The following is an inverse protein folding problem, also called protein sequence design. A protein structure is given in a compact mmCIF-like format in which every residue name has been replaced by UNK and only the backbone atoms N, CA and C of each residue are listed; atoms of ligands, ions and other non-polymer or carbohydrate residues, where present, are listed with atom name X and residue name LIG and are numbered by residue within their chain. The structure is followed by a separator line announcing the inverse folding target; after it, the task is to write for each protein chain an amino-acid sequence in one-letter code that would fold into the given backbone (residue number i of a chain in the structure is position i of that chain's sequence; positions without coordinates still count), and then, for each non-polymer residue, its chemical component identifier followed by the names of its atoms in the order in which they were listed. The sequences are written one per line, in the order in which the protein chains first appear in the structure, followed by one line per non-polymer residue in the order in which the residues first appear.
data_IF_878595710700
#
_entry.id   IF_878595710700
#
_cell.length_a   1.000
_cell.length_b   1.000
_cell.length_c   1.000
_cell.angle_alpha   90.00
_cell.angle_beta   90.00
_cell.angle_gamma   90.00
#
_symmetry.space_group_name_H-M   'P 1'
#
loop_
_entity.id
_entity.type
_entity.pdbx_description
1 polymer ?
#
# COMPACT_ATOMS: atom_id res chain seq x y z
N UNK A 1 6.08 -5.89 16.07
CA UNK A 1 7.14 -4.38 15.37
C UNK A 1 6.88 -3.07 16.05
N UNK A 2 6.83 -3.50 17.09
CA UNK A 2 6.71 -2.31 18.03
C UNK A 2 5.78 -1.45 17.90
N UNK A 3 4.81 -1.34 17.29
CA UNK A 3 3.69 -0.31 16.98
C UNK A 3 3.10 0.07 18.27
N UNK A 4 3.07 -0.14 19.26
CA UNK A 4 2.99 0.59 20.83
C UNK A 4 4.13 2.23 20.88
N UNK A 5 5.37 1.67 20.58
CA UNK A 5 5.87 3.03 20.41
C UNK A 5 5.85 3.61 19.26
N UNK A 6 5.58 3.17 18.11
CA UNK A 6 5.32 3.99 16.81
C UNK A 6 3.93 5.12 17.22
N UNK A 7 3.00 4.25 17.46
CA UNK A 7 1.20 5.37 17.72
C UNK A 7 1.97 6.25 19.08
N UNK A 8 2.85 6.79 19.46
CA UNK A 8 2.86 7.65 20.43
C UNK A 8 3.62 9.10 19.49
N UNK A 9 3.65 8.17 18.37
CA UNK A 9 4.49 9.52 17.08
C UNK A 9 3.60 9.87 16.46
N UNK A 10 2.70 8.64 15.51
CA UNK A 10 1.80 9.17 14.88
C UNK A 10 1.06 7.70 14.85
N UNK A 11 -0.47 7.65 14.16
CA UNK A 11 -1.32 6.79 14.47
C UNK A 11 -1.96 6.13 12.81
N UNK A 12 -1.82 7.45 12.48
CA UNK A 12 -2.37 7.21 10.99
C UNK A 12 -2.32 8.41 10.40
N UNK A 13 -2.44 8.90 8.94
CA UNK A 13 -2.88 10.15 8.55
C UNK A 13 -4.02 9.79 6.96
N UNK A 14 -5.34 10.20 7.10
CA UNK A 14 -6.35 10.28 6.09
C UNK A 14 -5.66 10.89 4.84
N UNK A 15 -4.91 11.19 4.65
CA UNK A 15 -4.28 12.18 3.39
C UNK A 15 -3.36 11.00 2.51
N UNK A 16 -2.86 9.36 3.64
CA UNK A 16 -2.18 8.62 3.19
C UNK A 16 -3.02 7.75 2.42
N UNK A 17 -3.01 6.85 1.00
CA UNK A 17 -3.58 6.28 0.84
C UNK A 17 -3.02 4.77 0.04
N UNK A 18 -3.56 4.09 0.81
CA UNK A 18 -2.89 2.51 0.62
C UNK A 18 -3.61 2.03 -0.88
N UNK A 19 -3.26 1.57 -2.01
CA UNK A 19 -4.07 0.33 -2.48
C UNK A 19 -4.08 -1.06 -2.39
N UNK A 20 -5.09 -1.74 -2.25
CA UNK A 20 -4.69 -2.88 -1.60
C UNK A 20 -5.80 -3.80 -3.00
N UNK A 21 -4.57 -4.08 -3.63
CA UNK A 21 -4.63 -4.47 -5.38
C UNK A 21 -4.98 -6.32 -4.94
N UNK A 22 -6.17 -6.82 -4.48
CA UNK A 22 -6.67 -8.48 -4.10
C UNK A 22 -7.64 -8.64 -4.56
N UNK A 23 -8.27 -9.32 -3.89
CA UNK A 23 -10.07 -9.98 -4.04
C UNK A 23 -10.92 -9.00 -3.73
N UNK A 24 -10.49 -8.00 -3.54
CA UNK A 24 -11.43 -6.81 -3.26
C UNK A 24 -11.67 -6.58 -1.86
N UNK A 25 -11.88 -5.22 -0.93
CA UNK A 25 -12.39 -5.12 0.36
C UNK A 25 -13.55 -5.20 0.32
N UNK A 26 -14.33 -5.42 1.71
CA UNK A 26 -15.71 -5.36 2.38
C UNK A 26 -15.56 -3.81 2.72
N UNK A 27 -15.40 -2.89 1.95
CA UNK A 27 -15.83 -1.57 2.65
C UNK A 27 -16.79 -0.81 3.34
N UNK A 28 -17.88 -2.37 3.64
CA UNK A 28 -19.12 -1.67 4.69
C UNK A 28 -18.69 -2.62 5.63
N UNK A 29 -17.76 -3.00 5.93
CA UNK A 29 -17.50 -4.01 6.64
C UNK A 29 -16.96 -3.16 8.38
N UNK A 30 -18.08 -2.80 9.65
CA UNK A 30 -17.93 -1.76 10.76
C UNK A 30 -16.44 -1.32 11.04
N UNK A 31 -15.65 -2.33 10.68
CA UNK A 31 -14.03 -2.02 11.70
C UNK A 31 -13.20 -1.52 10.49
N UNK A 32 -13.89 -1.30 9.17
CA UNK A 32 -13.03 -0.78 8.21
C UNK A 32 -13.53 0.66 7.30
N UNK A 33 -14.88 0.79 7.55
CA UNK A 33 -15.50 1.61 6.64
C UNK A 33 -15.06 3.16 6.90
N UNK A 34 -14.83 3.10 8.20
CA UNK A 34 -14.30 4.66 8.61
C UNK A 34 -12.90 5.00 7.67
N UNK A 35 -11.93 4.18 7.72
CA UNK A 35 -11.00 4.11 6.85
C UNK A 35 -11.00 3.41 5.47
N UNK A 36 -11.71 3.55 5.09
CA UNK A 36 -12.16 3.28 3.30
C UNK A 36 -11.93 4.61 2.79
N UNK A 37 -10.92 4.89 1.52
CA UNK A 37 -10.61 5.45 0.67
C UNK A 37 -11.98 6.28 -0.38
N UNK A 38 -12.49 6.72 0.11
CA UNK A 38 -14.21 7.64 -1.01
C UNK A 38 -12.99 8.36 -1.85
N UNK A 39 -13.21 8.44 -2.93
CA UNK A 39 -13.70 9.18 -4.26
C UNK A 39 -14.91 9.93 -4.09
N UNK A 40 -14.36 11.25 -3.54
CA UNK A 40 -15.54 12.29 -3.20
C UNK A 40 -16.28 12.85 -4.36
N UNK A 41 -15.31 13.10 -5.68
CA UNK A 41 -15.81 13.34 -6.89
C UNK A 41 -16.78 12.33 -7.98
N UNK A 42 -16.88 11.30 -7.53
CA UNK A 42 -17.93 10.47 -7.72
C UNK A 42 -19.31 10.01 -7.12
N UNK A 43 -20.13 9.23 -7.69
CA UNK A 43 -21.43 8.98 -7.33
C UNK A 43 -21.52 7.37 -7.25
N UNK A 44 -21.90 6.71 -6.65
CA UNK A 44 -21.64 5.39 -6.26
C UNK A 44 -22.85 4.62 -7.50
N UNK A 45 -22.31 3.91 -7.71
CA UNK A 45 -23.27 3.16 -9.61
C UNK A 45 -23.22 3.72 -10.26
N UNK A 46 -23.48 4.89 -10.41
CA UNK A 46 -23.24 5.60 -11.27
C UNK A 46 -22.98 5.32 -13.30
N UNK A 47 -23.89 5.32 -14.13
CA UNK A 47 -23.13 5.24 -15.38
C UNK A 47 -22.52 6.10 -15.89
N UNK A 48 -22.13 7.27 -14.58
CA UNK A 48 -21.86 8.73 -15.69
C UNK A 48 -20.28 8.60 -14.66
N UNK A 49 -19.55 8.56 -15.46
CA UNK A 49 -17.67 8.96 -14.92
C UNK A 49 -17.86 10.36 -14.87
N UNK A 50 -18.09 10.83 -13.47
CA UNK A 50 -18.30 12.00 -13.19
C UNK A 50 -16.89 13.02 -13.04
N UNK A 51 -15.56 12.41 -12.78
CA UNK A 51 -14.49 12.99 -12.42
C UNK A 51 -13.65 12.73 -13.76
N UNK A 52 -14.01 11.94 -14.89
CA UNK A 52 -13.70 12.04 -15.93
C UNK A 52 -12.29 10.72 -16.32
N UNK A 53 -11.85 10.09 -15.00
CA UNK A 53 -11.07 9.59 -15.12
C UNK A 53 -11.46 8.20 -15.27
N UNK A 54 -12.00 7.19 -16.81
CA UNK A 54 -12.17 6.39 -17.53
C UNK A 54 -12.99 5.52 -16.48
N UNK A 55 -13.49 5.73 -15.06
CA UNK A 55 -14.18 4.42 -13.87
C UNK A 55 -15.39 5.16 -13.52
N UNK A 56 -16.36 5.17 -14.01
CA UNK A 56 -17.61 5.74 -13.58
C UNK A 56 -17.79 5.06 -12.57
N UNK A 57 -18.52 6.28 -11.75
CA UNK A 57 -19.25 5.06 -10.51
C UNK A 57 -18.12 4.92 -8.90
N UNK A 58 -16.69 4.52 -9.72
CA UNK A 58 -15.55 3.90 -8.38
C UNK A 58 -15.27 4.68 -7.40
N UNK A 59 -16.45 4.79 -6.31
CA UNK A 59 -16.22 5.11 -5.12
C UNK A 59 -15.61 4.69 -4.01
N UNK A 60 -14.78 3.40 -3.71
CA UNK A 60 -14.19 3.24 -3.28
C UNK A 60 -13.11 2.55 -3.82
N UNK A 61 -12.88 2.64 -4.92
CA UNK A 61 -11.93 1.91 -5.97
C UNK A 61 -12.90 1.29 -6.88
N UNK A 62 -12.40 0.25 -7.35
CA UNK A 62 -13.26 0.06 -8.71
C UNK A 62 -12.63 -1.85 -8.83
N UNK A 63 -13.61 -2.35 -9.73
CA UNK A 63 -13.25 -3.91 -9.72
C UNK A 63 -13.22 -4.38 -11.77
N UNK A 64 -11.71 -4.74 -11.36
CA UNK A 64 -11.21 -4.49 -13.13
C UNK A 64 -11.13 -6.27 -13.30
N UNK A 65 -11.56 -6.76 -12.56
CA UNK A 65 -11.66 -8.36 -12.97
C UNK A 65 -12.80 -8.35 -14.16
N UNK A 66 -14.25 -7.46 -12.98
CA UNK A 66 -15.26 -7.80 -13.72
C UNK A 66 -15.57 -6.19 -14.67
N UNK A 67 -14.59 -5.52 -14.76
CA UNK A 67 -14.54 -3.51 -15.19
C UNK A 67 -16.07 -3.56 -14.77
N UNK A 68 -16.19 -3.17 -13.83
CA UNK A 68 -17.57 -1.89 -12.78
C UNK A 68 -16.57 -1.57 -11.29
N UNK A 69 -17.81 -0.56 -10.93
CA UNK A 69 -17.48 0.09 -9.72
C UNK A 69 -17.70 -0.94 -8.44
N UNK A 70 -18.39 -1.78 -9.03
CA UNK A 70 -18.94 -2.92 -7.66
C UNK A 70 -18.03 -3.44 -7.37
N UNK A 71 -17.04 -3.54 -6.35
CA UNK A 71 -16.29 -4.35 -5.23
C UNK A 71 -17.06 -5.47 -4.82
N UNK A 72 -16.77 -6.59 -5.09
CA UNK A 72 -17.31 -7.71 -4.57
C UNK A 72 -16.44 -8.42 -3.50
N UNK A 73 -16.91 -9.08 -2.39
CA UNK A 73 -16.53 -9.64 -1.65
C UNK A 73 -17.53 -10.93 -0.96
N UNK A 74 -18.51 -11.31 -2.50
CA UNK A 74 -19.41 -12.46 -2.18
C UNK A 74 -19.78 -13.52 -3.38
N UNK A 75 -18.32 -13.31 -4.02
CA UNK A 75 -18.40 -14.23 -5.19
C UNK A 75 -18.48 -15.60 -4.92
N UNK A 76 -19.05 -16.85 -5.28
CA UNK A 76 -18.73 -17.96 -5.23
C UNK A 76 -16.93 -18.45 -5.34
N UNK A 77 -16.65 -19.10 -4.33
CA UNK A 77 -14.97 -18.77 -3.82
C UNK A 77 -14.32 -17.51 -3.62
N UNK A 78 -14.91 -16.51 -3.50
CA UNK A 78 -14.09 -15.54 -2.94
C UNK A 78 -13.40 -16.19 -1.56
N UNK A 79 -12.70 -15.49 -1.07
CA UNK A 79 -11.93 -16.02 0.22
C UNK A 79 -11.89 -15.43 1.62
N UNK A 80 -12.21 -13.64 0.61
CA UNK A 80 -11.85 -12.71 2.18
C UNK A 80 -10.99 -12.21 1.91
N UNK A 81 -9.76 -12.54 1.53
CA UNK A 81 -8.53 -12.00 1.43
C UNK A 81 -8.11 -10.68 1.55
N UNK A 82 -8.73 -9.92 0.34
CA UNK A 82 -8.40 -8.53 0.35
C UNK A 82 -8.81 -7.72 1.59
N UNK A 83 -9.80 -8.27 2.29
CA UNK A 83 -10.61 -7.80 3.24
C UNK A 83 -9.53 -8.22 4.59
N UNK A 84 -8.88 -8.82 4.26
CA UNK A 84 -8.35 -9.57 6.03
C UNK A 84 -6.81 -8.68 5.59
N UNK A 85 -6.08 -8.79 5.04
CA UNK A 85 -5.04 -7.62 4.24
C UNK A 85 -5.68 -6.02 4.22
N UNK A 86 -6.08 -5.74 3.70
CA UNK A 86 -6.89 -4.41 4.40
C UNK A 86 -7.42 -4.19 6.59
N UNK A 87 -7.54 -4.96 6.99
CA UNK A 87 -7.36 -5.09 7.83
C UNK A 87 -5.86 -5.20 8.68
N UNK A 88 -5.28 -5.79 8.40
CA UNK A 88 -4.19 -5.82 8.86
C UNK A 88 -3.53 -4.18 8.58
N UNK A 89 -3.75 -3.38 7.24
CA UNK A 89 -3.39 -2.47 7.37
C UNK A 89 -4.30 -0.86 8.09
N UNK A 90 -4.93 -1.30 7.95
CA UNK A 90 -6.09 -0.10 8.54
C UNK A 90 -7.08 -0.55 9.12
N UNK A 91 -7.44 -1.54 9.45
CA UNK A 91 -8.67 -1.58 10.62
C UNK A 91 -8.62 -0.39 11.63
N UNK A 92 -10.11 -0.06 11.76
CA UNK A 92 -10.38 1.28 13.20
C UNK A 92 -9.99 1.05 14.55
N UNK A 93 -8.70 1.64 14.74
CA UNK A 93 -7.96 1.02 16.03
C UNK A 93 -8.95 2.32 16.98
N UNK A 94 -9.34 1.56 18.70
CA UNK A 94 -9.42 1.90 19.91
C UNK A 94 -11.67 2.91 19.35
N UNK A 95 -12.24 1.92 18.24
CA UNK A 95 -13.64 1.83 18.08
C UNK A 95 -14.38 0.99 18.87
N UNK A 96 -13.88 0.39 19.94
CA UNK A 96 -14.44 -0.54 20.95
C UNK A 96 -15.08 -2.00 20.58
N UNK A 97 -15.06 -2.31 18.76
CA UNK A 97 -14.83 -3.52 18.18
C UNK A 97 -13.62 -4.06 17.97
N UNK A 98 -13.33 -5.60 17.22
CA UNK A 98 -12.32 -6.22 16.39
C UNK A 98 -11.18 -6.34 16.64
N UNK A 99 -10.48 -5.56 15.58
CA UNK A 99 -9.11 -5.74 15.56
C UNK A 99 -8.65 -4.27 15.69
N UNK A 100 -7.04 -3.88 15.09
CA UNK A 100 -6.63 -2.89 15.19
C UNK A 100 -5.39 -2.87 13.70
N UNK A 101 -5.71 -2.28 13.14
CA UNK A 101 -4.75 -2.05 11.89
C UNK A 101 -3.19 -0.98 12.73
N UNK A 102 -2.45 -1.53 11.27
CA UNK A 102 -0.91 -1.19 12.13
C UNK A 102 -1.15 0.56 11.97
N UNK A 103 -1.68 1.16 10.70
CA UNK A 103 -2.32 2.32 10.52
C UNK A 103 -3.32 2.89 10.67
N UNK A 104 -4.09 2.48 11.63
CA UNK A 104 -5.60 2.60 11.45
C UNK A 104 -6.38 3.30 12.18
N UNK A 105 -5.44 4.50 13.16
CA UNK A 105 -6.01 5.64 13.23
C UNK A 105 -5.59 5.99 14.62
N UNK A 106 -6.70 6.59 15.47
CA UNK A 106 -6.78 7.19 17.13
C UNK A 106 -8.18 6.50 17.24
N UNK A 107 -9.01 5.88 16.13
CA UNK A 107 -10.52 6.20 16.57
C UNK A 107 -11.67 7.58 16.03
N UNK A 108 -10.73 8.09 15.23
CA UNK A 108 -11.13 9.53 15.32
C UNK A 108 -11.10 9.93 13.75
N UNK A 109 -11.09 8.91 13.12
CA UNK A 109 -11.07 9.05 11.75
C UNK A 109 -10.59 9.49 10.63
N UNK A 110 -8.85 9.31 11.75
CA UNK A 110 -7.99 9.75 11.06
C UNK A 110 -6.33 8.65 11.03
N UNK A 111 -7.27 7.21 10.58
CA UNK A 111 -6.14 6.62 10.27
C UNK A 111 -5.82 6.44 8.36
N UNK A 112 -5.15 5.84 8.13
CA UNK A 112 -4.79 5.71 6.61
C UNK A 112 -5.98 5.41 6.29
N UNK A 113 -5.69 5.33 4.50
CA UNK A 113 -7.15 5.31 3.78
C UNK A 113 -7.05 4.35 2.87
N UNK A 114 -7.39 3.10 2.62
CA UNK A 114 -7.92 1.90 1.58
C UNK A 114 -8.47 1.92 0.81
N UNK A 115 -7.50 1.80 -0.58
CA UNK A 115 -8.30 1.44 -1.89
C UNK A 115 -8.58 0.46 -2.26
N UNK A 116 -9.76 -0.14 -2.95
CA UNK A 116 -10.07 -0.95 -3.14
C UNK A 116 -9.53 -1.07 -4.57
N UNK A 117 -8.10 -1.88 -5.06
CA UNK A 117 -8.08 -2.29 -6.47
C UNK A 117 -8.25 -3.91 -6.73
N UNK A 118 -9.77 -3.79 -7.40
CA UNK A 118 -9.88 -5.65 -7.24
C UNK A 118 -9.69 -5.89 -8.04
N UNK A 119 -8.42 -7.29 -8.76
CA UNK A 119 -7.92 -7.80 -9.77
C UNK A 119 -8.42 -9.35 -9.50
N UNK A 120 -8.54 -9.83 -8.52
CA UNK A 120 -8.74 -11.24 -8.37
C UNK A 120 -10.95 -11.00 -7.86
N UNK A 121 -11.65 -11.77 -8.67
CA UNK A 121 -13.14 -12.13 -7.82
C UNK A 121 -13.62 -13.32 -7.87
N UNK A 122 -13.90 -13.44 -6.79
CA UNK A 122 -14.03 -15.91 -7.19
C UNK A 122 -13.09 -16.28 -7.95
N UNK A 123 -13.23 -16.92 -8.91
CA UNK A 123 -12.42 -17.49 -9.63
C UNK A 123 -11.90 -16.91 -11.25
N UNK A 124 -12.25 -15.37 -10.73
CA UNK A 124 -11.95 -14.60 -12.12
C UNK A 124 -10.31 -13.86 -11.22
N UNK A 125 -9.36 -13.64 -12.63
CA UNK A 125 -8.50 -12.72 -12.36
C UNK A 125 -8.19 -11.91 -13.71
N UNK A 126 -7.45 -10.66 -13.24
CA UNK A 126 -7.46 -9.63 -14.72
C UNK A 126 -6.25 -10.48 -15.65
N UNK A 127 -6.75 -10.10 -16.94
CA UNK A 127 -5.71 -10.26 -18.14
C UNK A 127 -4.23 -9.20 -17.88
N UNK A 128 -3.40 -8.94 -18.30
CA UNK A 128 -1.96 -7.95 -18.31
C UNK A 128 -2.84 -6.41 -18.60
N UNK A 129 -3.67 -6.46 -19.45
CA UNK A 129 -4.54 -5.07 -19.38
C UNK A 129 -4.84 -4.34 -18.50
N UNK A 130 -5.87 -5.27 -17.78
CA UNK A 130 -6.58 -4.67 -17.04
C UNK A 130 -5.57 -4.25 -15.67
N UNK A 131 -4.81 -5.34 -15.50
CA UNK A 131 -3.50 -5.13 -14.59
C UNK A 131 -3.16 -3.82 -14.59
N UNK A 132 -2.31 -3.81 -15.82
CA UNK A 132 -2.24 -2.40 -15.74
C UNK A 132 -2.72 -1.14 -15.63
N UNK A 133 -3.72 -1.44 -16.04
CA UNK A 133 -4.93 -0.41 -15.94
C UNK A 133 -4.94 0.00 -14.57
N UNK A 134 -4.96 -1.36 -13.42
CA UNK A 134 -5.36 -1.49 -11.98
C UNK A 134 -3.93 -0.27 -11.28
N UNK A 135 -3.13 -0.62 -11.67
CA UNK A 135 -1.51 0.10 -11.41
C UNK A 135 -1.72 1.61 -11.50
N UNK A 136 -1.85 1.50 -12.81
CA UNK A 136 -1.93 3.21 -13.46
C UNK A 136 -3.14 3.66 -12.36
N UNK A 137 -4.23 3.22 -12.14
CA UNK A 137 -5.77 3.40 -11.48
C UNK A 137 -5.07 4.01 -10.01
N UNK A 138 -4.32 2.74 -9.70
CA UNK A 138 -3.90 3.67 -7.99
C UNK A 138 -2.96 4.42 -8.08
N UNK A 139 -1.88 4.54 -8.87
CA UNK A 139 -1.07 5.68 -8.81
C UNK A 139 -1.84 7.33 -8.96
N UNK A 140 -2.51 7.08 -10.02
CA UNK A 140 -3.33 8.33 -10.23
C UNK A 140 -4.79 9.10 -9.86
N UNK A 141 -5.08 8.05 -8.91
CA UNK A 141 -5.80 8.44 -7.48
C UNK A 141 -5.20 8.80 -6.16
N UNK A 142 -3.88 8.70 -6.27
CA UNK A 142 -3.26 9.03 -5.40
C UNK A 142 -2.87 8.09 -4.42
N UNK A 143 -3.25 6.62 -4.33
CA UNK A 143 -2.37 5.68 -3.57
C UNK A 143 -0.86 6.05 -3.60
N UNK A 144 0.11 5.98 -2.68
CA UNK A 144 1.63 6.08 -2.58
C UNK A 144 2.41 4.84 -2.07
N UNK A 145 1.42 3.97 -1.32
CA UNK A 145 1.84 2.10 -1.70
C UNK A 145 0.71 1.58 -2.01
N UNK A 146 1.14 0.31 -3.21
CA UNK A 146 1.01 -0.72 -3.51
C UNK A 146 1.10 -1.77 -2.58
N UNK A 147 0.35 -2.53 -2.80
CA UNK A 147 -0.13 -3.52 -1.62
C UNK A 147 -0.60 -4.56 -2.56
N UNK A 148 0.36 -5.74 -2.58
CA UNK A 148 0.21 -6.80 -3.13
C UNK A 148 0.34 -8.28 -3.03
N UNK A 149 -0.29 -8.44 -2.00
CA UNK A 149 -0.43 -9.79 -1.66
C UNK A 149 -0.75 -10.76 -2.30
N UNK A 150 0.11 -11.27 -3.83
CA UNK A 150 0.00 -12.24 -4.91
C UNK A 150 1.47 -11.86 -5.64
N UNK A 151 1.60 -13.10 -6.48
CA UNK A 151 2.82 -12.97 -7.24
C UNK A 151 2.90 -14.11 -7.82
N UNK A 152 3.62 -14.70 -8.78
CA UNK A 152 4.16 -15.74 -9.31
C UNK A 152 5.02 -16.96 -8.49
N UNK A 153 4.54 -17.31 -8.39
CA UNK A 153 5.36 -18.66 -7.28
C UNK A 153 6.85 -18.43 -8.03
N UNK A 154 7.53 -19.00 -6.73
CA UNK A 154 9.37 -19.48 -7.08
C UNK A 154 9.81 -19.91 -8.23
N UNK A 155 10.85 -19.39 -8.89
CA UNK A 155 11.59 -20.73 -9.86
C UNK A 155 12.25 -21.38 -9.35
N UNK A 156 12.09 -21.71 -8.09
CA UNK A 156 12.71 -22.96 -6.79
C UNK A 156 11.13 -23.64 -6.49
N UNK A 157 10.39 -23.05 -6.75
CA UNK A 157 9.01 -24.12 -6.50
C UNK A 157 9.15 -25.73 -6.63
N UNK A 158 8.61 -26.44 -6.08
CA UNK A 158 8.41 -27.74 -6.35
C UNK A 158 7.73 -28.27 -6.98
N UNK A 159 8.34 -28.79 -8.45
CA UNK A 159 7.57 -28.70 -9.73
C UNK A 159 6.52 -30.13 -9.45
N UNK A 160 5.89 -30.83 -8.26
CA UNK A 160 5.34 -31.76 -8.00
C UNK A 160 3.98 -31.21 -7.65
N UNK A 161 4.13 -29.57 -6.82
CA UNK A 161 3.22 -29.01 -6.31
C UNK A 161 2.82 -28.08 -6.75
N UNK A 162 4.04 -26.81 -7.53
CA UNK A 162 3.34 -25.92 -8.44
C UNK A 162 4.14 -25.38 -9.83
N UNK A 163 3.75 -24.88 -10.71
CA UNK A 163 4.08 -24.13 -11.23
C UNK A 163 5.39 -23.22 -11.58
N UNK A 164 6.43 -23.52 -11.87
CA UNK A 164 7.76 -22.84 -11.31
C UNK A 164 7.76 -21.22 -11.99
N UNK A 165 8.06 -20.16 -11.56
CA UNK A 165 7.99 -18.31 -11.97
C UNK A 165 9.06 -18.37 -12.53
N UNK A 166 9.18 -17.00 -12.66
CA UNK A 166 10.55 -16.05 -13.34
C UNK A 166 12.13 -16.48 -12.80
N UNK A 167 12.91 -16.96 -13.46
CA UNK A 167 14.16 -17.26 -12.79
C UNK A 167 15.11 -15.60 -12.39
N UNK A 168 15.00 -15.05 -13.28
CA UNK A 168 15.47 -13.32 -12.60
C UNK A 168 14.85 -12.39 -13.10
N UNK A 169 15.52 -10.84 -13.23
CA UNK A 169 14.40 -9.84 -13.82
C UNK A 169 14.64 -9.82 -15.23
N UNK A 170 15.32 -10.05 -15.37
CA UNK A 170 15.17 -10.10 -17.06
C UNK A 170 14.15 -11.15 -17.69
N UNK A 171 14.00 -11.99 -17.18
CA UNK A 171 13.75 -13.27 -17.30
C UNK A 171 11.72 -12.49 -17.82
N UNK A 172 11.72 -12.41 -16.17
CA UNK A 172 10.19 -11.45 -15.68
C UNK A 172 10.03 -9.95 -16.82
N UNK A 173 11.02 -9.52 -16.72
CA UNK A 173 10.64 -8.42 -17.65
C UNK A 173 10.43 -8.45 -19.29
N UNK A 174 10.87 -9.07 -19.87
CA UNK A 174 10.65 -9.29 -21.16
C UNK A 174 9.46 -10.48 -21.53
N UNK A 175 8.97 -11.03 -20.19
CA UNK A 175 7.54 -12.20 -20.66
C UNK A 175 6.67 -10.87 -20.12
N UNK A 176 6.40 -10.17 -18.82
CA UNK A 176 5.59 -9.22 -18.24
C UNK A 176 5.86 -8.07 -18.76
N UNK A 177 6.23 -7.16 -20.43
CA UNK A 177 6.35 -6.21 -20.13
C UNK A 177 5.56 -4.98 -19.79
N UNK A 178 4.51 -5.26 -19.78
CA UNK A 178 3.26 -4.34 -19.39
C UNK A 178 3.27 -4.21 -18.16
N UNK A 179 3.42 -5.25 -17.30
CA UNK A 179 3.04 -5.33 -15.92
C UNK A 179 4.27 -4.64 -15.59
N UNK A 180 5.83 -4.48 -15.79
CA UNK A 180 6.84 -4.30 -15.63
C UNK A 180 6.67 -2.56 -15.73
N UNK A 181 6.00 -2.51 -16.89
CA UNK A 181 6.10 -0.87 -17.08
C UNK A 181 4.71 0.05 -16.54
N UNK A 182 3.66 -0.50 -15.93
CA UNK A 182 2.82 -0.24 -15.22
C UNK A 182 3.53 0.11 -13.70
N UNK A 183 4.22 -0.81 -12.92
CA UNK A 183 4.55 -0.93 -11.97
C UNK A 183 5.70 0.08 -12.15
N UNK A 184 6.25 0.14 -13.08
CA UNK A 184 7.76 1.33 -12.75
C UNK A 184 6.56 2.73 -13.01
N UNK A 185 5.89 2.82 -14.06
CA UNK A 185 4.77 3.85 -13.54
C UNK A 185 4.31 4.44 -12.11
N UNK A 186 4.35 3.57 -11.58
CA UNK A 186 3.45 3.36 -9.66
C UNK A 186 4.95 4.22 -9.06
N UNK A 187 5.90 3.00 -9.10
CA UNK A 187 7.12 3.48 -8.18
C UNK A 187 7.95 5.12 -8.27
N UNK A 188 7.18 5.79 -10.06
CA UNK A 188 7.97 6.76 -10.48
C UNK A 188 6.91 8.16 -10.21
N UNK A 189 5.52 7.77 -9.89
CA UNK A 189 4.54 8.64 -10.65
C UNK A 189 3.48 8.68 -9.06
N UNK A 190 3.60 7.78 -8.43
CA UNK A 190 2.55 7.98 -7.05
C UNK A 190 2.94 8.41 -6.08
N UNK A 191 2.03 9.48 -6.00
CA UNK A 191 2.34 10.85 -4.18
C UNK A 191 3.60 11.87 -4.88
N UNK A 192 3.43 11.80 -6.05
CA UNK A 192 4.31 12.75 -6.75
C UNK A 192 3.37 13.61 -7.15
N UNK A 193 3.13 15.29 -7.58
CA UNK A 193 4.37 16.07 -6.57
C UNK A 193 4.49 16.57 -5.19
N UNK A 194 2.66 15.95 -4.55
CA UNK A 194 2.22 17.24 -3.40
C UNK A 194 2.43 15.96 -2.16
N UNK A 195 2.95 14.54 -2.22
CA UNK A 195 2.68 13.90 -0.71
C UNK A 195 3.85 13.94 -0.08
N UNK A 196 3.69 12.85 0.98
CA UNK A 196 5.06 12.83 1.56
C UNK A 196 6.17 12.32 1.20
N UNK A 197 6.13 11.62 -0.47
CA UNK A 197 6.68 10.50 -0.95
C UNK A 197 6.77 11.16 -2.34
N UNK A 198 8.10 11.37 -2.91
CA UNK A 198 8.09 11.24 -4.61
C UNK A 198 8.43 9.68 -5.04
N UNK A 199 7.38 9.50 -5.88
CA UNK A 199 7.52 7.99 -6.56
C UNK A 199 6.49 7.25 -5.20
N UNK A 200 5.87 6.12 -5.73
CA UNK A 200 5.34 5.09 -4.89
C UNK A 200 6.29 3.77 -4.24
N UNK A 201 5.59 3.22 -3.29
CA UNK A 201 5.68 1.71 -2.95
C UNK A 201 5.01 0.55 -3.29
N UNK A 202 5.83 -0.14 -4.11
CA UNK A 202 5.57 -1.66 -4.23
C UNK A 202 5.63 -2.26 -3.51
N UNK A 203 4.23 -2.97 -2.50
CA UNK A 203 5.63 -3.97 -1.40
C UNK A 203 4.37 -5.58 -2.29
N UNK A 204 5.06 -6.75 -2.28
CA UNK A 204 4.74 -7.89 -2.43
C UNK A 204 5.35 -8.96 -1.73
N UNK A 205 4.28 -9.91 -1.54
CA UNK A 205 5.02 -11.20 -0.73
C UNK A 205 5.66 -11.87 -1.48
N UNK A 206 6.37 -12.73 -0.47
CA UNK A 206 7.07 -13.49 -0.99
C UNK A 206 7.26 -14.61 -1.79
N UNK A 207 5.84 -15.18 -1.64
CA UNK A 207 5.40 -16.48 -2.03
C UNK A 207 5.45 -17.97 -0.46
N UNK A 208 4.59 -18.96 -1.22
CA UNK A 208 4.37 -19.66 0.18
C UNK A 208 4.75 -21.13 -0.55
N UNK A 209 5.58 -21.24 -1.39
CA UNK A 209 5.70 -22.52 -2.05
C UNK A 209 7.44 -23.42 -1.31
N UNK A 210 7.51 -22.82 -0.22
CA UNK A 210 8.54 -23.22 0.74
C UNK A 210 10.38 -23.26 -0.11
N UNK A 211 10.63 -22.24 -0.93
CA UNK A 211 11.62 -22.29 -1.84
C UNK A 211 12.66 -21.10 -1.73
N UNK A 212 13.98 -21.64 -2.01
CA UNK A 212 14.91 -20.55 -1.88
C UNK A 212 15.08 -19.32 -3.01
N UNK A 213 14.24 -19.00 -3.32
CA UNK A 213 13.57 -17.69 -3.85
C UNK A 213 12.61 -17.20 -3.62
N UNK A 214 12.36 -15.79 -3.93
CA UNK A 214 11.46 -15.03 -3.83
C UNK A 214 10.42 -15.64 -5.62
N UNK A 215 9.07 -15.29 -5.62
CA UNK A 215 7.99 -14.77 -6.72
C UNK A 215 8.47 -13.74 -7.12
N UNK A 216 8.19 -13.84 -8.65
CA UNK A 216 7.96 -12.29 -9.50
C UNK A 216 6.54 -11.74 -8.75
N UNK A 217 6.22 -10.66 -9.15
CA UNK A 217 6.73 -9.46 -9.31
C UNK A 217 7.67 -8.63 -8.09
N UNK A 218 7.26 -9.98 -7.12
CA UNK A 218 8.18 -8.88 -5.48
C UNK A 218 9.32 -9.07 -5.90
N UNK A 219 10.31 -10.24 -6.25
CA UNK A 219 11.52 -10.45 -6.41
C UNK A 219 12.12 -9.07 -7.11
N UNK A 220 11.96 -8.22 -7.83
CA UNK A 220 12.38 -7.45 -9.20
C UNK A 220 12.62 -6.59 -7.94
N UNK A 221 14.19 -5.89 -8.09
CA UNK A 221 15.23 -5.30 -7.16
C UNK A 221 14.32 -3.80 -6.72
N UNK A 222 13.75 -3.14 -7.21
CA UNK A 222 12.97 -1.96 -7.33
C UNK A 222 11.85 -2.35 -6.43
N UNK A 223 11.35 -2.98 -6.04
CA UNK A 223 10.00 -3.51 -5.16
C UNK A 223 10.59 -3.68 -3.82
N UNK A 224 9.37 -3.66 -2.83
CA UNK A 224 10.23 -4.51 -1.52
C UNK A 224 9.26 -5.89 -0.75
N UNK A 225 10.03 -6.80 -1.22
CA UNK A 225 9.75 -8.14 -1.05
C UNK A 225 9.60 -8.92 0.42
N UNK A 226 8.37 -9.07 0.81
CA UNK A 226 8.29 -9.21 2.30
C UNK A 226 7.94 -10.69 2.52
N UNK A 227 8.98 -11.67 3.16
CA UNK A 227 9.02 -12.80 3.58
C UNK A 227 8.15 -12.70 5.39
N UNK A 228 7.58 -13.97 5.45
CA UNK A 228 6.90 -14.60 6.63
C UNK A 228 7.47 -14.75 7.81
N UNK A 229 7.15 -15.23 9.03
CA UNK A 229 7.61 -14.96 10.49
C UNK A 229 5.99 -15.77 11.14
N UNK A 230 6.95 -16.90 11.87
CA UNK A 230 5.55 -17.19 12.85
C UNK A 230 5.88 -16.06 14.21
N UNK A 231 4.95 -16.44 15.13
CA UNK A 231 4.72 -16.00 16.56
C UNK A 231 5.54 -16.15 17.30
N UNK A 232 6.75 -17.44 17.10
CA UNK A 232 8.08 -18.02 18.00
C UNK A 232 9.14 -16.56 17.22
N UNK A 233 9.25 -15.89 16.30
CA UNK A 233 9.90 -14.98 15.77
C UNK A 233 11.02 -16.07 15.14
N UNK A 234 10.69 -16.99 14.39
CA UNK A 234 11.03 -17.76 13.43
C UNK A 234 10.56 -17.54 11.95
N UNK A 235 10.98 -18.09 11.21
CA UNK A 235 10.66 -18.57 9.44
C UNK A 235 9.58 -19.08 9.61
N UNK A 236 8.41 -18.86 9.07
CA UNK A 236 7.20 -19.36 8.71
C UNK A 236 7.69 -20.80 7.81
N UNK A 237 6.87 -21.79 7.92
CA UNK A 237 7.27 -23.63 7.65
C UNK A 237 7.22 -23.18 6.25
N UNK A 238 5.91 -22.57 5.58
CA UNK A 238 6.58 -22.32 4.02
C UNK A 238 6.61 -21.02 3.38
N UNK A 239 7.30 -20.24 4.19
CA UNK A 239 7.99 -18.97 3.41
C UNK A 239 8.67 -19.04 2.39
N UNK A 240 9.14 -18.51 1.04
CA UNK A 240 9.91 -18.46 0.33
C UNK A 240 10.96 -17.55 0.85
N UNK A 241 12.16 -17.86 0.66
CA UNK A 241 13.04 -16.87 1.38
C UNK A 241 14.41 -16.93 0.01
N UNK A 242 15.39 -16.26 0.98
CA UNK A 242 17.06 -16.20 0.09
C UNK A 242 17.17 -15.04 -1.29
N UNK A 243 17.20 -15.33 -2.38
CA UNK A 243 17.11 -14.36 -3.46
C UNK A 243 16.17 -13.43 -3.64
N UNK A 244 15.82 -12.26 -4.09
CA UNK A 244 14.69 -11.01 -3.86
C UNK A 244 13.52 -11.08 -2.91
N UNK A 245 14.21 -11.80 -1.11
CA UNK A 245 13.58 -10.99 -0.02
C UNK A 245 14.39 -10.12 0.70
N UNK A 246 13.49 -8.75 0.92
CA UNK A 246 13.93 -8.09 1.44
C UNK A 246 14.00 -7.70 2.64
N UNK A 247 12.86 -8.20 3.24
CA UNK A 247 12.20 -7.88 4.71
C UNK A 247 11.12 -9.14 5.36
N UNK A 248 11.01 -9.21 6.43
CA UNK A 248 10.48 -10.11 7.14
C UNK A 248 9.30 -9.57 7.93
N UNK A 249 8.06 -9.96 8.22
CA UNK A 249 7.12 -9.73 9.10
C UNK A 249 6.08 -11.13 9.57
N UNK A 250 5.55 -10.60 10.33
CA UNK A 250 4.27 -11.96 10.86
C UNK A 250 3.57 -12.13 10.13
N UNK A 251 3.72 -13.46 9.19
CA UNK A 251 2.74 -14.15 8.57
C UNK A 251 1.66 -15.05 8.65
N UNK A 252 2.01 -15.61 10.56
CA UNK A 252 1.45 -16.83 10.87
C UNK A 252 1.97 -18.06 10.18
N UNK A 253 1.82 -19.54 11.19
CA UNK A 253 2.45 -20.41 11.04
C UNK A 253 1.46 -22.02 11.65
N UNK A 254 0.13 -21.55 11.62
CA UNK A 254 -0.60 -22.75 12.35
C UNK A 254 0.21 -24.02 11.97
N UNK A 255 0.79 -24.83 10.88
CA UNK A 255 0.70 -25.77 10.66
C UNK A 255 2.03 -26.64 11.40
N UNK A 256 3.39 -25.02 12.02
CA UNK A 256 4.08 -25.48 12.93
C UNK A 256 3.04 -25.21 14.17
N UNK A 257 2.44 -24.18 14.93
CA UNK A 257 1.83 -23.97 16.16
C UNK A 257 0.63 -25.02 16.20
N UNK A 258 0.30 -26.09 14.94
CA UNK A 258 -1.44 -27.01 15.24
C UNK A 258 -1.94 -26.50 15.67
N UNK A 259 -2.13 -24.75 15.26
CA UNK A 259 -3.79 -23.76 15.79
C UNK A 259 -3.87 -23.08 14.95
N UNK A 260 -5.06 -22.81 14.37
CA UNK A 260 -5.37 -21.70 13.79
C UNK A 260 -4.74 -20.09 14.38
N UNK A 261 -4.93 -20.54 15.92
CA UNK A 261 -4.09 -19.23 16.76
C UNK A 261 -2.59 -18.72 16.41
N UNK A 262 -1.79 -20.02 15.74
CA UNK A 262 -1.13 -19.82 15.51
C UNK A 262 -0.26 -18.31 14.42
N UNK A 263 -2.12 -18.38 13.70
CA UNK A 263 -1.93 -17.26 12.35
C UNK A 263 -2.26 -15.88 12.35
N UNK A 264 -2.41 -15.23 11.16
CA UNK A 264 -2.48 -13.60 11.63
C UNK A 264 -4.12 -13.47 11.84
N UNK A 265 -4.86 -13.01 12.90
CA UNK A 265 -6.31 -12.54 12.80
C UNK A 265 -6.31 -11.07 11.99
N UNK A 266 -7.31 -10.89 11.29
CA UNK A 266 -7.55 -9.59 10.62
C UNK A 266 -9.68 -9.69 10.65
N UNK A 267 -9.85 -8.85 10.24
CA UNK A 267 -11.33 -8.38 9.32
C UNK A 267 -11.34 -9.15 8.43
N UNK A 268 -12.59 -10.22 8.17
CA UNK A 268 -13.32 -10.59 7.27
C UNK A 268 -14.46 -10.20 6.70
N UNK A 269 -15.35 -11.24 5.09
CA UNK A 269 -16.48 -10.75 5.17
C UNK A 269 -17.20 -11.75 6.18
N UNK A 270 -18.39 -11.25 6.93
CA UNK A 270 -19.20 -12.09 8.25
C UNK A 270 -19.57 -13.76 7.43
N UNK A 271 -20.02 -13.23 6.51
CA UNK A 271 -20.67 -14.43 5.42
C UNK A 271 -19.60 -15.98 5.36
N UNK A 272 -18.37 -15.42 5.44
CA UNK A 272 -16.99 -16.31 5.65
C UNK A 272 -16.55 -16.91 6.68
N UNK A 273 -17.18 -15.79 7.83
CA UNK A 273 -16.66 -16.56 9.69
C UNK A 273 -17.83 -16.72 10.39
N UNK A 274 -18.59 -17.16 10.20
CA UNK A 274 -20.08 -17.26 10.47
C UNK A 274 -20.54 -16.06 11.62
N UNK A 275 -20.01 -15.28 11.21
CA UNK A 275 -21.34 -14.11 11.20
C UNK A 275 -19.87 -13.07 11.83
N UNK A 276 -19.13 -13.41 12.20
CA UNK A 276 -18.04 -12.80 13.31
C UNK A 276 -17.57 -11.31 12.77
N UNK A 277 -17.44 -11.65 11.36
CA UNK A 277 -16.28 -10.42 10.66
C UNK A 277 -15.05 -10.38 11.04
N UNK A 278 -14.48 -11.35 11.47
CA UNK A 278 -12.98 -11.60 11.52
C UNK A 278 -12.46 -13.18 11.59
N UNK A 279 -10.97 -13.71 10.80
CA UNK A 279 -10.66 -14.79 10.84
C UNK A 279 -9.22 -14.88 10.80
N UNK A 280 -8.82 -15.88 10.83
CA UNK A 280 -7.51 -16.44 11.03
C UNK A 280 -6.93 -16.97 9.44
N UNK A 281 -5.66 -15.95 8.85
CA UNK A 281 -5.34 -16.55 7.74
C UNK A 281 -3.33 -16.95 8.05
N UNK A 282 -3.06 -17.79 7.14
CA UNK A 282 -1.71 -17.36 7.14
C UNK A 282 -0.96 -17.02 5.49
N UNK A 283 0.26 -16.91 5.80
CA UNK A 283 1.15 -17.02 4.70
C UNK A 283 1.68 -15.97 4.52
N UNK A 284 2.96 -15.21 3.50
CA UNK A 284 3.45 -13.80 2.70
C UNK A 284 2.58 -12.73 2.63
N UNK A 285 1.20 -13.48 2.24
CA UNK A 285 0.07 -12.36 2.11
C UNK A 285 -0.41 -11.87 3.17
N UNK A 286 -0.35 -12.45 4.27
CA UNK A 286 -0.86 -11.43 5.87
C UNK A 286 0.52 -10.95 6.17
N UNK A 287 2.11 -11.57 5.83
CA UNK A 287 3.26 -10.47 6.27
C UNK A 287 3.38 -9.49 5.85
N UNK A 288 3.00 -9.23 3.91
CA UNK A 288 3.21 -8.12 3.20
C UNK A 288 2.34 -7.04 3.64
N UNK A 289 0.91 -6.88 4.27
CA UNK A 289 0.16 -5.77 5.04
C UNK A 289 0.63 -5.21 5.99
N UNK A 290 1.42 -6.21 6.99
CA UNK A 290 2.11 -5.70 7.85
C UNK A 290 3.30 -4.62 7.42
N UNK A 291 4.18 -4.82 6.61
CA UNK A 291 5.27 -4.34 5.90
C UNK A 291 4.61 -2.66 5.20
N UNK A 292 3.56 -3.22 4.58
CA UNK A 292 2.77 -1.60 4.11
C UNK A 292 2.24 -0.71 5.00
N UNK A 293 1.61 -1.21 6.18
CA UNK A 293 0.76 -0.79 7.42
C UNK A 293 1.80 0.46 7.69
N UNK A 294 3.17 -0.26 7.93
CA UNK A 294 4.75 0.46 9.03
C UNK A 294 4.74 1.40 7.67
N UNK A 295 4.96 0.98 6.31
CA UNK A 295 5.33 2.27 5.63
C UNK A 295 4.14 3.13 5.22
N UNK A 296 3.09 2.88 5.39
CA UNK A 296 2.12 4.09 5.23
C UNK A 296 2.21 4.79 6.74
N UNK A 297 2.40 4.16 7.82
CA UNK A 297 2.15 4.58 9.17
C UNK A 297 3.47 5.78 9.30
N UNK A 298 4.97 5.46 8.67
CA UNK A 298 5.63 6.27 8.59
C UNK A 298 5.64 7.61 7.64
N UNK A 299 4.94 7.22 6.33
CA UNK A 299 4.35 8.31 5.62
C UNK A 299 3.37 9.22 6.28
N UNK A 300 2.65 8.76 6.70
CA UNK A 300 1.50 9.66 7.88
C UNK A 300 2.45 10.77 9.01
N UNK A 301 3.88 9.96 9.51
CA UNK A 301 4.37 10.73 10.50
C UNK A 301 5.25 11.70 9.29
N UNK A 302 5.55 11.88 8.72
CA UNK A 302 6.66 12.26 7.17
C UNK A 302 5.42 13.30 7.10
N UNK A 303 4.21 13.16 6.81
CA UNK A 303 3.11 13.95 7.06
C UNK A 303 3.07 15.27 7.98
N UNK A 304 2.86 14.14 9.24
CA UNK A 304 3.06 15.00 10.30
C UNK A 304 4.07 15.94 10.06
N UNK A 305 5.23 16.18 10.40
CA UNK A 305 6.64 16.27 10.56
C UNK A 305 6.96 17.35 9.33
N UNK A 306 5.90 17.78 8.20
CA UNK A 306 6.28 18.25 7.32
C UNK A 306 7.51 18.06 6.29
N UNK A 307 7.82 16.39 5.49
CA UNK A 307 8.98 15.60 5.44
C UNK A 307 8.69 14.96 4.01
N UNK A 308 9.59 15.18 2.94
CA UNK A 308 9.24 14.84 1.91
C UNK A 308 10.93 13.76 1.47
N UNK A 309 10.63 12.20 1.11
CA UNK A 309 10.95 11.59 0.86
C UNK A 309 10.87 10.99 -0.48
N UNK A 310 12.47 10.67 -1.48
CA UNK A 310 12.05 10.05 -2.66
C UNK A 310 11.74 8.19 -2.55
N UNK A 311 10.79 7.46 -3.46
CA UNK A 311 10.30 6.48 -3.08
C UNK A 311 11.81 5.46 -3.08
N UNK A 312 13.41 5.86 -3.52
CA UNK A 312 13.68 4.90 -2.81
C UNK A 312 14.67 5.21 -1.53
N UNK A 313 14.88 6.31 -0.71
CA UNK A 313 15.15 7.02 0.13
C UNK A 313 14.02 5.99 1.46
N UNK A 314 12.96 6.09 1.05
CA UNK A 314 12.00 5.67 1.98
C UNK A 314 11.80 3.80 2.19
N UNK A 315 12.23 3.73 0.93
CA UNK A 315 12.78 2.25 1.02
C UNK A 315 13.58 1.85 1.47
N UNK A 316 14.71 2.79 1.57
CA UNK A 316 15.77 2.37 2.25
C UNK A 316 15.81 2.47 3.46
N UNK A 317 14.83 3.29 4.63
CA UNK A 317 14.81 3.57 5.33
C UNK A 317 13.62 2.39 6.56
N UNK A 318 12.80 1.74 5.49
CA UNK A 318 12.19 0.46 5.89
C UNK A 318 13.19 -0.33 5.72
N UNK A 319 14.26 -0.79 4.82
CA UNK A 319 15.04 -1.85 5.31
C UNK A 319 16.22 -1.59 6.24
N UNK A 320 16.40 -0.67 6.93
CA UNK A 320 17.04 -0.13 8.12
C UNK A 320 16.60 -0.20 9.01
N UNK A 321 15.08 -0.06 9.08
CA UNK A 321 13.89 -0.28 9.93
C UNK A 321 13.73 -1.68 10.66
N UNK A 322 14.51 -2.50 10.74
CA UNK A 322 14.29 -4.17 10.80
C UNK A 322 15.22 -4.52 12.44
N UNK A 323 14.32 -5.45 13.09
CA UNK A 323 15.40 -6.24 14.39
C UNK A 323 15.66 -7.56 13.32
N UNK A 324 17.16 -8.14 13.45
CA UNK A 324 17.24 -9.00 13.44
C UNK A 324 17.17 -10.27 14.12
N UNK A 325 16.53 -11.17 13.66
CA UNK A 325 16.11 -11.91 14.24
C UNK A 325 16.86 -13.64 14.40
N UNK A 326 17.90 -13.44 13.41
CA UNK A 326 18.87 -14.70 13.45
C UNK A 326 19.48 -15.12 14.83
N UNK A 327 20.08 -14.33 15.90
CA UNK A 327 20.36 -14.92 16.78
C UNK A 327 19.67 -15.87 17.66
N UNK A 328 18.35 -15.40 17.55
CA UNK A 328 17.34 -16.52 17.89
C UNK A 328 16.64 -17.67 17.19
N UNK A 329 17.71 -17.80 16.06
CA UNK A 329 16.97 -19.26 14.99
C UNK A 329 17.43 -20.51 16.11
N UNK A 330 16.90 -21.34 16.49
CA UNK A 330 17.38 -22.60 17.09
C UNK A 330 17.95 -23.18 15.35
N UNK A 331 18.70 -24.37 15.64
CA UNK A 331 19.35 -24.90 14.57
C UNK A 331 18.09 -25.58 13.65
N UNK A 332 17.23 -26.47 14.21
CA UNK A 332 16.38 -27.11 14.04
C UNK A 332 15.06 -26.55 13.67
N UNK A 333 13.38 -26.69 13.06
CA UNK A 333 12.36 -26.52 13.37
C UNK A 333 11.69 -27.66 12.58
N UNK A 334 11.16 -28.57 13.32
CA UNK A 334 9.75 -29.04 12.81
C UNK A 334 8.34 -28.62 13.07
N UNK A 335 8.05 -29.08 11.82
CA UNK A 335 6.20 -28.64 11.61
C UNK A 335 5.77 -30.18 10.97
N UNK A 336 4.34 -29.94 10.98
CA UNK A 336 3.48 -30.82 10.06
C UNK A 336 2.72 -30.27 9.45
N UNK A 337 3.28 -30.43 8.31
CA UNK A 337 2.43 -29.72 6.92
C UNK A 337 1.35 -30.81 6.54
N UNK A 338 -0.14 -29.24 6.53
CA UNK A 338 -1.34 -29.78 6.13
C UNK A 338 -2.09 -30.16 7.38
N UNK A 339 -1.17 -29.50 8.79
CA UNK A 339 -1.96 -29.97 10.21
C UNK A 339 -3.35 -29.74 10.38
N UNK A 340 -3.60 -29.06 9.42
CA UNK A 340 -5.48 -28.50 9.68
C UNK A 340 -6.07 -29.48 9.34
N UNK A 341 -5.83 -30.18 7.94
CA UNK A 341 -6.86 -31.38 7.20
C UNK A 341 -5.91 -32.37 7.81
N UNK A 342 -5.04 -33.05 8.09
CA UNK A 342 -4.37 -34.01 8.31
C UNK A 342 -4.55 -34.39 9.76
N UNK A 343 -4.14 -33.58 11.07
CA UNK A 343 -3.55 -33.71 12.21
C UNK A 343 -1.67 -33.69 11.95
N UNK A 344 -1.83 -34.52 13.49
CA UNK A 344 0.03 -35.01 13.67
C UNK A 344 0.32 -35.87 12.36
N UNK A 345 0.76 -35.56 11.35
CA UNK A 345 1.68 -36.47 10.29
C UNK A 345 3.37 -36.36 10.76
N UNK A 346 4.17 -37.52 9.93
CA UNK A 346 5.40 -37.42 10.25
C UNK A 346 6.01 -35.67 9.84
N UNK A 347 6.64 -35.48 11.12
CA UNK A 347 7.07 -33.76 10.95
C UNK A 347 8.26 -33.68 9.91
N UNK A 348 7.91 -32.50 9.64
CA UNK A 348 9.44 -32.02 8.20
C UNK A 348 10.24 -31.40 8.88
N UNK A 349 11.14 -31.22 8.43
CA UNK A 349 13.12 -30.33 9.38
C UNK A 349 13.13 -29.71 8.57
N UNK A 350 13.22 -28.33 9.21
CA UNK A 350 13.84 -26.97 8.70
C UNK A 350 14.86 -27.18 8.97
N UNK A 351 16.27 -27.11 8.31
CA UNK A 351 17.60 -26.76 8.90
C UNK A 351 17.48 -25.10 9.03
N UNK A 352 17.40 -24.35 9.82
CA UNK A 352 17.35 -22.35 10.13
C UNK A 352 18.38 -22.42 9.83
N UNK A 353 19.76 -22.41 10.29
CA UNK A 353 21.07 -22.12 10.16
C UNK A 353 21.67 -22.40 8.82
N UNK A 354 21.24 -23.60 8.17
CA UNK A 354 21.75 -23.86 7.20
C UNK A 354 20.74 -23.00 5.96
N UNK A 355 19.88 -22.92 5.69
CA UNK A 355 18.86 -22.73 4.57
C UNK A 355 18.39 -21.32 4.83
N UNK A 356 17.72 -20.84 6.17
CA UNK A 356 17.21 -19.30 6.51
C UNK A 356 18.12 -18.42 6.74
N UNK A 357 19.28 -18.52 7.41
CA UNK A 357 20.02 -17.56 8.22
C UNK A 357 21.00 -17.07 6.91
N UNK A 358 20.77 -15.40 6.66
CA UNK A 358 21.35 -14.50 6.34
C UNK A 358 20.30 -14.20 4.52
N UNK A 359 19.29 -14.96 4.98
CA UNK A 359 18.14 -15.60 3.84
C UNK A 359 16.61 -14.51 4.13
N UNK A 360 16.34 -14.43 5.12
CA UNK A 360 15.14 -13.69 4.98
C UNK A 360 14.88 -12.21 4.93
N UNK A 361 15.68 -11.56 4.49
CA UNK A 361 15.98 -10.06 3.88
C UNK A 361 16.61 -9.08 5.81
N UNK A 362 16.57 -8.69 5.39
CA UNK A 362 17.52 -7.51 6.33
C UNK A 362 16.62 -7.54 7.60
N UNK A 363 15.68 -8.33 8.10
CA UNK A 363 15.25 -8.79 9.53
C UNK A 363 13.90 -8.39 9.75
N UNK A 364 12.96 -8.60 10.85
CA UNK A 364 11.85 -8.19 10.72
C UNK A 364 11.17 -6.53 11.58
N UNK A 365 10.52 -5.98 10.24
CA UNK A 365 10.13 -4.97 10.42
C UNK A 365 9.48 -4.21 11.83
N UNK A 366 9.87 -2.62 12.41
CA UNK A 366 10.14 -2.51 13.53
C UNK A 366 9.50 -1.02 13.43
N UNK A 367 8.61 -0.83 13.76
CA UNK A 367 7.33 0.78 13.05
C UNK A 367 8.31 1.99 13.76
N UNK A 368 8.77 1.44 15.03
CA UNK A 368 9.13 2.27 16.75
C UNK A 368 10.36 2.81 15.26
N UNK A 369 11.47 1.57 15.37
CA UNK A 369 12.50 1.95 14.38
C UNK A 369 12.55 3.01 13.38
N UNK A 370 11.41 2.97 12.38
CA UNK A 370 11.10 3.61 10.88
C UNK A 370 10.84 5.04 11.50
N UNK A 371 9.84 5.42 12.21
CA UNK A 371 9.25 6.47 12.49
C UNK A 371 10.31 7.62 12.88
N UNK A 372 11.19 6.82 13.70
CA UNK A 372 12.35 7.20 14.69
C UNK A 372 13.75 7.77 13.35
N UNK A 373 13.61 6.90 12.52
CA UNK A 373 14.46 7.26 11.20
C UNK A 373 13.83 8.46 10.67
N UNK A 374 12.53 8.32 10.54
CA UNK A 374 11.66 9.91 9.61
C UNK A 374 11.64 10.70 10.04
N UNK A 375 12.00 10.96 11.52
CA UNK A 375 12.31 12.08 12.18
C UNK A 375 13.52 13.25 11.76
N UNK A 376 14.72 11.88 11.42
CA UNK A 376 16.06 12.34 11.11
C UNK A 376 16.79 12.66 10.07
N UNK A 377 15.64 12.32 9.00
CA UNK A 377 16.11 12.25 7.69
C UNK A 377 15.09 13.19 6.53
N UNK A 378 14.99 12.90 5.29
CA UNK A 378 14.36 13.69 4.50
C UNK A 378 14.44 15.13 4.34
N UNK A 379 13.43 15.57 3.32
CA UNK A 379 13.75 17.44 3.37
C UNK A 379 12.22 17.56 3.85
N UNK A 380 12.25 19.21 3.70
CA UNK A 380 11.22 20.26 4.23
C UNK A 380 9.80 19.52 3.20
N UNK A 381 8.60 19.55 3.40
CA UNK A 381 7.81 19.92 1.87
C UNK A 381 7.55 21.17 2.16
N UNK A 382 7.69 21.89 0.58
CA UNK A 382 7.70 23.09 0.56
C UNK A 382 6.21 23.15 -0.74
N UNK A 383 6.10 24.07 -1.03
CA UNK A 383 4.69 24.00 -1.89
C UNK A 383 5.13 23.66 -3.17
N UNK A 384 4.51 22.98 -4.04
CA UNK A 384 4.82 21.98 -4.94
C UNK A 384 4.83 23.36 -6.41
N UNK A 385 5.23 22.59 -7.07
CA UNK A 385 4.82 23.28 -8.86
C UNK A 385 4.15 22.15 -9.28
N UNK A 386 2.99 23.21 -10.33
CA UNK A 386 1.86 22.63 -10.11
C UNK A 386 1.49 22.86 -12.00
N UNK A 387 0.98 21.06 -12.50
CA UNK A 387 0.88 20.96 -13.70
C UNK A 387 -0.65 21.12 -14.67
N UNK A 388 -1.21 22.08 -15.15
CA UNK A 388 -3.01 22.05 -14.89
C UNK A 388 -3.17 21.81 -16.35
N UNK A 389 -4.44 21.22 -16.32
CA UNK A 389 -4.74 21.13 -18.28
C UNK A 389 -5.46 22.50 -18.28
N UNK A 390 -5.74 23.09 -19.64
CA UNK A 390 -6.23 24.58 -20.13
C UNK A 390 -7.58 23.65 -19.94
N UNK A 391 -8.61 24.81 -19.29
CA UNK A 391 -9.96 24.71 -18.98
C UNK A 391 -10.72 24.85 -18.07
N UNK A 392 -11.52 25.27 -17.80
CA UNK A 392 -12.53 25.55 -16.59
C UNK A 392 -12.78 24.59 -15.68
N UNK A 393 -13.14 23.74 -16.27
CA UNK A 393 -13.68 22.55 -15.81
C UNK A 393 -12.21 21.65 -15.24
N UNK A 394 -11.19 21.54 -15.89
CA UNK A 394 -9.87 21.00 -15.67
C UNK A 394 -8.69 21.52 -14.41
N UNK A 395 -9.54 21.26 -12.73
CA UNK A 395 -9.14 22.09 -11.95
C UNK A 395 -8.58 21.28 -11.46
N UNK A 396 -7.43 21.90 -10.60
CA UNK A 396 -6.70 21.06 -9.86
C UNK A 396 -6.66 21.52 -8.03
N UNK A 397 -6.54 20.96 -7.12
CA UNK A 397 -6.64 21.00 -6.32
C UNK A 397 -5.45 20.39 -4.95
N UNK A 398 -4.86 21.55 -4.25
CA UNK A 398 -3.77 20.88 -2.80
C UNK A 398 -4.30 21.31 -2.17
N UNK A 399 -4.24 20.74 -1.13
CA UNK A 399 -4.40 20.82 0.70
C UNK A 399 -3.41 21.34 1.21
N UNK A 400 -3.16 22.92 1.24
CA UNK A 400 -2.19 23.85 1.60
C UNK A 400 -2.14 23.32 3.34
N UNK A 401 -2.66 22.70 4.37
CA UNK A 401 -2.22 22.37 5.61
C UNK A 401 -1.06 21.45 5.63
N UNK A 402 -0.89 21.24 4.01
CA UNK A 402 0.39 19.90 4.59
C UNK A 402 1.73 20.97 4.09
N UNK A 403 2.01 22.07 3.76
CA UNK A 403 2.85 22.76 3.64
C UNK A 403 3.09 23.99 4.74
N UNK A 404 2.80 23.99 5.80
CA UNK A 404 2.96 24.84 6.91
C UNK A 404 2.70 24.88 8.36
N UNK A 405 3.73 25.08 8.48
CA UNK A 405 3.69 24.99 10.01
C UNK A 405 2.08 25.50 10.51
N UNK A 406 1.30 24.95 11.12
CA UNK A 406 0.24 25.19 12.19
C UNK A 406 -0.90 24.82 11.16
N UNK A 407 -0.67 23.91 10.13
CA UNK A 407 -1.70 22.72 9.26
C UNK A 407 -3.20 24.05 9.43
N UNK A 408 -4.12 23.03 9.73
CA UNK A 408 -5.62 23.15 9.65
C UNK A 408 -5.87 24.48 10.00
N UNK A 409 -5.06 24.63 11.45
CA UNK A 409 -5.57 26.14 11.72
C UNK A 409 -5.28 27.25 11.28
N UNK A 410 -4.42 27.13 10.40
CA UNK A 410 -3.93 28.27 9.88
C UNK A 410 -4.94 28.74 9.06
N UNK A 411 -5.35 29.97 8.18
CA UNK A 411 -6.16 29.94 6.86
C UNK A 411 -4.90 30.75 6.13
N UNK A 412 -5.36 30.63 4.64
CA UNK A 412 -4.64 31.18 3.47
C UNK A 412 -4.98 31.91 2.67
N UNK A 413 -3.63 32.84 1.85
CA UNK A 413 -4.61 33.54 1.38
C UNK A 413 -3.36 33.18 -0.08
N UNK A 414 -4.31 33.08 -1.71
CA UNK A 414 -3.30 32.88 -2.48
C UNK A 414 -3.66 33.51 -3.75
N UNK A 415 -2.59 33.83 -4.46
CA UNK A 415 -2.71 34.68 -5.38
C UNK A 415 -1.53 34.02 -6.50
N UNK A 416 -2.32 34.60 -8.11
CA UNK A 416 -1.64 34.12 -9.62
C UNK A 416 -0.42 35.54 -9.57
N UNK A 417 0.52 35.02 -10.30
CA UNK A 417 1.34 36.49 -10.76
C UNK A 417 0.49 36.78 -12.16
N UNK A 418 -0.06 35.82 -12.97
CA UNK A 418 -0.77 36.10 -14.24
C UNK A 418 -2.08 35.07 -13.90
N UNK A 419 -2.91 35.63 -13.63
CA UNK A 419 -4.29 35.09 -13.62
C UNK A 419 -4.91 34.73 -15.01
N UNK A 420 -4.55 35.69 -16.19
CA UNK A 420 -4.35 35.54 -17.74
C UNK A 420 -4.06 34.05 -17.67
N UNK A 421 -2.97 33.40 -17.38
CA UNK A 421 -2.43 32.28 -17.30
C UNK A 421 -3.05 30.90 -16.50
N UNK A 422 -3.19 31.57 -15.56
CA UNK A 422 -4.04 30.18 -14.13
C UNK A 422 -4.39 31.74 -12.83
N UNK A 423 -5.59 31.17 -12.94
CA UNK A 423 -6.20 31.43 -11.54
C UNK A 423 -5.92 30.99 -10.54
N UNK A 424 -5.93 31.00 -9.07
CA UNK A 424 -5.96 30.33 -7.98
C UNK A 424 -7.05 30.81 -6.96
N UNK A 425 -7.48 29.99 -5.91
CA UNK A 425 -8.61 30.30 -5.28
C UNK A 425 -8.78 29.54 -4.13
N UNK A 426 -9.09 29.77 -3.10
CA UNK A 426 -8.64 29.06 -1.88
C UNK A 426 -10.47 29.04 -1.20
N UNK A 427 -10.67 27.70 -0.92
CA UNK A 427 -11.47 26.47 -0.11
C UNK A 427 -11.12 26.43 1.06
N UNK A 428 -11.18 26.64 2.38
CA UNK A 428 -10.98 26.30 3.38
C UNK A 428 -9.21 26.31 3.57
N UNK A 429 -8.92 25.11 3.83
CA UNK A 429 -7.27 24.44 3.51
C UNK A 429 -7.46 24.27 1.53
N UNK A 430 -8.01 24.33 0.66
CA UNK A 430 -7.85 23.58 0.09
C UNK A 430 -7.26 24.91 -1.11
N UNK A 431 -6.35 24.88 -1.73
CA UNK A 431 -6.09 25.88 -3.30
C UNK A 431 -6.85 25.09 -4.57
N UNK A 432 -7.21 25.86 -5.07
CA UNK A 432 -8.06 25.40 -6.32
C UNK A 432 -7.13 26.09 -7.41
N UNK A 433 -6.93 25.54 -8.55
CA UNK A 433 -6.07 26.21 -9.36
C UNK A 433 -6.72 25.56 -10.77
N UNK A 434 -7.01 26.72 -11.40
CA UNK A 434 -7.52 26.96 -13.24
C UNK A 434 -6.64 27.21 -13.96
N UNK A 435 -6.58 26.24 -15.29
CA UNK A 435 -5.43 26.76 -16.09
C UNK A 435 -6.40 27.62 -17.35
N UNK A 436 -5.80 28.57 -17.55
CA UNK A 436 -6.83 30.06 -18.45
C UNK A 436 -6.03 30.21 -19.81
N UNK A 437 -4.66 29.93 -19.92
CA UNK A 437 -3.94 30.03 -21.05
C UNK A 437 -2.74 29.20 -20.97
N UNK A 438 -2.20 28.71 -21.80
CA UNK A 438 -0.88 27.91 -22.24
C UNK A 438 0.19 29.18 -21.87
N UNK A 439 1.21 28.83 -20.91
CA UNK A 439 2.14 29.06 -20.36
C UNK A 439 2.65 29.03 -18.88
N UNK A 440 3.28 30.15 -18.43
CA UNK A 440 3.73 29.46 -16.74
C UNK A 440 3.60 30.76 -15.82
N UNK A 441 3.14 30.13 -15.04
CA UNK A 441 2.91 31.74 -14.08
C UNK A 441 3.35 31.08 -12.47
N UNK A 442 3.42 32.48 -11.68
CA UNK A 442 3.93 31.62 -10.05
C UNK A 442 2.91 32.13 -9.55
N UNK A 443 2.38 31.50 -8.49
CA UNK A 443 1.53 31.65 -7.02
C UNK A 443 2.16 31.48 -5.74
N UNK A 444 1.78 32.47 -5.34
CA UNK A 444 2.07 33.17 -3.61
C UNK A 444 1.17 32.48 -2.84
N UNK A 445 0.81 31.88 -1.76
CA UNK A 445 0.71 31.59 -0.94
C UNK A 445 0.95 32.04 0.63
N UNK A 446 0.21 33.02 0.93
CA UNK A 446 0.77 33.79 2.17
C UNK A 446 -0.85 32.78 3.66
N UNK A 447 0.11 32.27 4.67
CA UNK A 447 -0.60 31.78 5.72
C UNK A 447 -0.82 33.27 6.58
N UNK A 448 -1.77 32.94 7.35
CA UNK A 448 -2.27 33.45 8.53
C UNK A 448 -1.18 34.03 9.42
N UNK A 449 0.13 33.23 9.74
CA UNK A 449 1.44 33.60 10.43
C UNK A 449 1.87 34.34 10.16
N UNK A 450 1.92 34.84 8.66
CA UNK A 450 2.42 35.77 8.07
C UNK A 450 3.80 35.17 6.86
N UNK A 451 4.16 33.61 7.15
CA UNK A 451 4.41 33.19 6.08
C UNK A 451 4.16 33.00 4.74
N UNK A 452 5.05 32.81 3.98
CA UNK A 452 5.01 32.67 2.60
C UNK A 452 5.48 31.93 1.86
N UNK A 453 5.07 31.59 0.85
CA UNK A 453 5.62 30.13 0.14
C UNK A 453 5.53 30.45 -1.37
N UNK A 454 6.61 30.60 -2.70
CA UNK A 454 6.10 30.55 -4.05
C UNK A 454 6.46 29.33 -4.47
N UNK A 455 5.24 29.19 -5.42
CA UNK A 455 5.88 27.83 -6.83
C UNK A 455 5.59 28.11 -8.09
N UNK A 456 5.64 27.75 -9.29
CA UNK A 456 4.96 27.87 -10.43
C UNK A 456 3.87 26.77 -10.69
N UNK A 457 2.73 27.52 -11.81
CA UNK A 457 2.08 26.55 -12.17
C UNK A 457 2.13 26.56 -13.67
N UNK A 458 2.03 25.51 -14.67
CA UNK A 458 2.22 25.48 -16.21
C UNK A 458 0.94 24.64 -16.30
N UNK A 459 0.63 25.85 -17.46
CA UNK A 459 -0.82 24.90 -18.08
C UNK A 459 -0.61 24.47 -19.23
N UNK A 460 -1.02 23.65 -19.72
CA UNK A 460 -0.61 22.44 -20.86
C UNK A 460 -2.29 22.12 -21.78
N UNK A 461 -2.16 21.77 -23.12
CA UNK A 461 -3.20 21.37 -23.53
C UNK A 461 -3.92 20.29 -22.50
N UNK A 462 -3.15 19.51 -22.71
CA UNK A 462 -3.77 18.11 -21.98
C UNK A 462 -2.62 17.96 -20.57
N UNK A 463 -3.04 17.77 -19.45
CA UNK A 463 -2.61 17.75 -18.30
C UNK A 463 -2.34 16.38 -17.75
N UNK A 464 -3.59 15.46 -18.37
CA UNK A 464 -3.55 14.20 -17.40
C UNK A 464 -2.40 13.18 -18.43
N UNK A 465 -1.91 13.89 -19.45
CA UNK A 465 -0.99 13.11 -20.57
C UNK A 465 0.18 13.23 -20.04
N UNK A 466 0.86 12.33 -19.46
CA UNK A 466 1.95 11.98 -18.89
C UNK A 466 3.10 11.17 -19.89
N UNK A 467 2.44 11.15 -21.01
CA UNK A 467 3.33 10.91 -22.37
C UNK A 467 3.28 9.32 -22.37
N UNK A 468 1.96 8.65 -21.84
CA UNK A 468 2.05 7.43 -22.46
C UNK A 468 0.47 7.26 -22.49
N UNK A 469 0.47 6.49 -24.13
CA UNK A 469 -0.67 6.43 -24.62
C UNK A 469 -1.46 7.46 -25.18
#
# INVERSE_FOLDING_TARGET
MNCGEAWKKSTGNPSIIVAVMDEGVMWPHPDLEANMWVNEDEIFKSDKDNDGNGYNGDVYGYNFAEMTPVISWSHERDTGHGTHVAGTIAAVNNNGIGVSGIAGGSGSNDGVKIMSVQIFSGQFGVNQYNEARAIKYAADNGAVILQCSWGYNSSLSDPSSSMRGYVNDEHWARHCPLEKEALDYFIHNAGSPNGPIDGGLAIFAAGNEYAAAAGYPGAYGDFICVSAMDAGFMPASYTNYGRGVDIMAPGGDSDYHKTVAGSILSTMPPALTGGTGYGYMDGTSMACPHVSGVAALGLSYATKLRKKFTANQFKDLLLQSTRSLEPHFPINKLYYKFFSLAGESNPVLMELDKYYAGKVGAGMIDAGKLLTLVENNGVTLDLPNMYVALGVDNKQTIDLSLFFDGGKSLTFKAESANPKIASVSIQGSKLIITGNAIGTTAYTVTASDGKKQVAEITVRRNANGNGWL
#
